data_IF_334389667017
#
_entry.id   IF_334389667017
#
_cell.length_a   1.000
_cell.length_b   1.000
_cell.length_c   1.000
_cell.angle_alpha   90.00
_cell.angle_beta   90.00
_cell.angle_gamma   90.00
#
_symmetry.space_group_name_H-M   'P 1'
#
loop_
_entity.id
_entity.type
_entity.pdbx_description
1 polymer ?
#
# COMPACT_ATOMS: atom_id res chain seq x y z
N UNK A 1 -4.41 8.33 -14.97
CA UNK A 1 -4.17 6.65 -14.50
C UNK A 1 -3.64 6.83 -12.89
N UNK A 2 -3.70 6.14 -12.08
CA UNK A 2 -3.41 6.19 -10.56
C UNK A 2 -1.84 5.86 -10.69
N UNK A 3 -1.22 6.66 -9.52
CA UNK A 3 0.30 6.72 -9.31
C UNK A 3 0.84 5.41 -8.51
N UNK A 4 1.62 4.71 -9.05
CA UNK A 4 2.82 3.68 -8.39
C UNK A 4 2.37 3.96 -7.17
N UNK A 5 2.07 3.21 -6.59
CA UNK A 5 2.76 2.60 -4.69
C UNK A 5 3.55 2.19 -4.67
N UNK A 6 4.53 2.62 -3.60
CA UNK A 6 5.85 2.00 -3.12
C UNK A 6 6.34 2.12 -1.81
N UNK A 7 7.02 1.54 -1.42
CA UNK A 7 8.01 1.28 -0.29
C UNK A 7 8.05 2.33 0.29
N UNK A 8 7.39 2.67 1.60
CA UNK A 8 7.59 4.09 2.33
C UNK A 8 6.40 4.93 1.80
N UNK A 9 5.94 4.85 0.89
CA UNK A 9 4.64 5.99 0.76
C UNK A 9 3.87 5.11 1.62
N UNK A 10 2.27 5.86 1.81
CA UNK A 10 1.40 5.94 2.68
C UNK A 10 0.31 5.20 2.75
N UNK A 11 0.05 4.39 3.30
CA UNK A 11 -1.54 3.85 3.43
C UNK A 11 -1.96 4.44 4.34
N UNK A 12 -3.41 5.08 3.78
CA UNK A 12 -4.07 5.90 5.10
C UNK A 12 -4.69 5.38 6.14
N UNK A 13 -5.09 6.26 7.20
CA UNK A 13 -5.72 5.55 7.96
C UNK A 13 -7.23 5.08 7.87
N UNK A 14 -7.93 4.02 9.09
CA UNK A 14 -9.27 3.40 8.35
C UNK A 14 -9.99 3.51 9.93
N UNK A 15 -11.60 3.80 10.05
CA UNK A 15 -11.99 4.43 11.26
C UNK A 15 -11.64 5.69 11.67
N UNK A 16 -12.32 6.16 12.47
CA UNK A 16 -11.49 7.09 13.47
C UNK A 16 -10.04 7.57 14.20
N UNK A 17 -9.81 6.23 13.88
CA UNK A 17 -9.07 5.69 15.51
C UNK A 17 -7.40 4.98 14.80
N UNK A 18 -7.63 4.44 13.82
CA UNK A 18 -6.16 3.70 13.37
C UNK A 18 -5.19 4.86 12.61
N UNK A 19 -4.05 4.95 13.03
CA UNK A 19 -3.33 6.31 11.89
C UNK A 19 -3.05 5.53 10.31
N UNK A 20 -2.63 6.80 10.04
CA UNK A 20 -1.37 5.85 8.61
C UNK A 20 -0.74 5.33 8.80
N UNK A 21 -0.30 4.34 7.81
CA UNK A 21 1.16 3.43 8.42
C UNK A 21 1.68 3.56 6.92
N UNK A 22 3.22 3.59 6.88
CA UNK A 22 4.27 3.30 6.27
C UNK A 22 4.29 2.21 5.35
N UNK A 23 4.15 2.35 4.08
CA UNK A 23 4.02 0.41 3.39
C UNK A 23 5.88 -0.38 3.95
N UNK A 24 5.58 -1.37 3.92
CA UNK A 24 7.10 -2.04 4.52
C UNK A 24 7.58 -3.12 3.60
N UNK A 25 6.79 -3.62 2.24
CA UNK A 25 6.58 -4.82 1.69
C UNK A 25 7.72 -3.79 0.50
N UNK A 26 6.79 -4.67 -0.63
CA UNK A 26 7.62 -4.55 -2.18
C UNK A 26 8.31 -5.39 -2.86
N UNK A 27 8.47 -4.93 -4.15
CA UNK A 27 9.25 -5.76 -4.89
C UNK A 27 10.90 -5.77 -4.34
N UNK A 28 11.14 -7.52 -4.79
CA UNK A 28 12.97 -7.52 -4.96
C UNK A 28 13.42 -6.78 -5.69
N UNK A 29 13.31 -6.85 -7.00
CA UNK A 29 14.02 -6.07 -8.47
C UNK A 29 13.08 -5.52 -8.94
N UNK A 30 11.91 -4.99 -8.37
CA UNK A 30 11.01 -3.89 -9.83
C UNK A 30 11.23 -2.81 -8.37
N UNK A 31 11.69 -1.46 -9.53
CA UNK A 31 11.43 -0.44 -8.73
C UNK A 31 10.70 0.78 -9.14
N UNK A 32 10.51 1.72 -8.77
CA UNK A 32 9.92 2.71 -9.30
C UNK A 32 10.02 4.19 -8.54
N UNK A 33 11.04 4.87 -8.86
CA UNK A 33 11.74 5.94 -8.56
C UNK A 33 12.77 6.29 -7.22
N UNK A 34 13.48 4.61 -7.44
CA UNK A 34 14.42 4.21 -6.77
C UNK A 34 13.49 3.76 -5.60
N UNK A 35 12.63 2.83 -5.33
CA UNK A 35 12.09 2.25 -4.35
C UNK A 35 11.32 1.19 -5.04
N UNK A 36 11.24 0.06 -3.74
CA UNK A 36 10.54 -1.36 -4.27
C UNK A 36 9.04 -0.72 -4.87
N UNK A 37 8.04 -0.88 -6.12
CA UNK A 37 7.12 -1.11 -6.17
C UNK A 37 6.05 -2.18 -5.35
N UNK A 38 4.98 -1.83 -4.62
CA UNK A 38 4.13 -2.21 -3.66
C UNK A 38 3.06 -3.45 -4.70
N UNK A 39 3.20 -4.52 -4.25
CA UNK A 39 1.88 -5.50 -5.01
C UNK A 39 1.06 -5.83 -4.08
N UNK A 40 -0.04 -6.73 -4.52
CA UNK A 40 -1.18 -7.45 -3.91
C UNK A 40 -0.62 -8.47 -2.55
N UNK A 41 -0.52 -8.06 -1.20
CA UNK A 41 0.19 -9.00 -0.42
C UNK A 41 0.79 -8.59 0.20
N UNK A 42 1.65 -7.18 0.09
CA UNK A 42 2.93 -6.58 0.36
C UNK A 42 2.43 -5.93 1.66
N UNK A 43 2.90 -5.96 2.47
CA UNK A 43 2.87 -5.07 4.36
C UNK A 43 3.14 -3.72 4.35
N UNK A 44 2.55 -3.12 4.86
CA UNK A 44 2.66 -1.93 5.90
C UNK A 44 3.12 -2.07 7.33
N UNK A 45 3.72 -1.27 8.16
CA UNK A 45 4.01 -1.26 8.82
C UNK A 45 2.43 -1.39 10.03
N UNK A 46 1.77 -2.71 10.71
CA UNK A 46 1.37 -2.54 11.93
C UNK A 46 0.77 -1.40 12.28
N UNK A 47 -0.49 -0.65 12.88
CA UNK A 47 -0.83 0.33 13.40
C UNK A 47 -1.53 -0.40 14.34
N UNK A 48 -1.93 0.53 15.31
CA UNK A 48 -2.97 0.28 16.86
C UNK A 48 -4.04 1.75 16.63
N UNK A 49 -5.57 1.46 17.64
CA UNK A 49 -5.76 2.13 18.00
C UNK A 49 -5.43 3.09 19.59
N UNK A 50 -5.13 4.17 19.18
CA UNK A 50 -4.45 4.97 20.63
C UNK A 50 -5.23 4.99 21.52
N UNK A 51 -7.05 5.53 21.23
CA UNK A 51 -7.67 5.83 22.19
C UNK A 51 -8.89 4.72 22.46
N UNK A 52 -8.60 3.54 22.21
CA UNK A 52 -9.25 2.60 22.12
C UNK A 52 -8.97 1.27 22.39
N UNK A 53 -9.31 0.43 23.14
CA UNK A 53 -8.15 -0.86 23.23
C UNK A 53 -8.18 -2.43 22.52
N UNK A 54 -8.45 -1.22 21.09
CA UNK A 54 -8.44 -2.88 19.86
C UNK A 54 -6.61 -2.95 19.98
N UNK A 55 -6.42 -4.19 19.66
CA UNK A 55 -5.13 -4.29 19.78
C UNK A 55 -4.12 -4.26 18.50
N UNK A 56 -2.64 -3.75 18.17
CA UNK A 56 -2.54 -3.83 16.75
C UNK A 56 -2.57 -5.01 16.19
N UNK A 57 -3.34 -4.48 14.93
CA UNK A 57 -2.47 -5.61 13.71
C UNK A 57 -2.04 -5.13 12.41
N UNK A 58 -1.75 -6.43 11.57
CA UNK A 58 -0.94 -6.30 10.20
C UNK A 58 -1.96 -5.23 9.62
N UNK A 59 -0.84 -5.41 8.36
CA UNK A 59 -1.77 -4.78 7.45
C UNK A 59 -1.30 -5.04 6.02
N UNK A 60 -1.94 -5.65 5.07
CA UNK A 60 -1.73 -5.79 3.68
C UNK A 60 -2.28 -4.88 2.28
N UNK A 61 -1.95 -4.79 1.25
CA UNK A 61 -2.71 -4.46 0.20
C UNK A 61 -3.31 -5.50 -0.31
N UNK A 62 -4.84 -5.05 -0.59
CA UNK A 62 -5.64 -6.31 -0.98
C UNK A 62 -5.93 -6.05 -2.80
N UNK A 63 -5.77 -5.11 -2.88
CA UNK A 63 -6.23 -4.80 -4.39
C UNK A 63 -5.21 -4.41 -5.25
N UNK A 64 -4.88 -4.20 -6.65
CA UNK A 64 -4.26 -3.53 -7.20
C UNK A 64 -4.79 -3.68 -8.72
N UNK A 65 -3.68 -3.74 -9.44
CA UNK A 65 -3.68 -3.36 -11.25
C UNK A 65 -4.69 -5.20 -11.33
N UNK A 66 -5.14 -4.50 -12.41
CA UNK A 66 -5.75 -5.62 -13.14
C UNK A 66 -5.19 -6.14 -14.69
N UNK A 67 -4.12 -5.31 -14.94
CA UNK A 67 -3.70 -5.72 -15.90
C UNK A 67 -2.39 -5.66 -16.11
N UNK A 68 -1.72 -5.14 -14.91
CA UNK A 68 -0.15 -5.08 -14.88
C UNK A 68 0.18 -5.81 -13.65
N UNK A 69 1.07 -6.75 -13.58
CA UNK A 69 1.82 -7.79 -12.79
C UNK A 69 3.30 -7.68 -12.73
N UNK A 70 3.93 -7.49 -11.29
CA UNK A 70 4.51 -7.65 -10.60
C UNK A 70 5.15 -8.94 -10.30
N UNK A 71 6.44 -9.51 -10.06
CA UNK A 71 6.74 -11.11 -9.88
C UNK A 71 5.35 -11.82 -9.61
N UNK A 72 4.60 -11.79 -10.54
CA UNK A 72 3.29 -12.53 -10.75
C UNK A 72 2.44 -12.01 -9.83
N UNK A 73 1.96 -10.77 -9.55
CA UNK A 73 1.36 -10.25 -8.27
C UNK A 73 0.75 -8.73 -8.60
N UNK A 74 -0.33 -8.95 -8.61
CA UNK A 74 -0.69 -7.47 -9.09
C UNK A 74 -0.23 -6.50 -8.40
N UNK A 75 0.06 -4.73 -9.73
CA UNK A 75 1.03 -3.88 -8.81
C UNK A 75 -0.05 -3.01 -8.12
N UNK A 76 0.64 -2.21 -7.25
CA UNK A 76 0.04 -1.91 -6.47
C UNK A 76 -0.08 0.04 -6.79
N UNK A 77 -1.11 0.33 -6.40
CA UNK A 77 -1.48 2.07 -7.48
C UNK A 77 -2.09 3.00 -6.01
N UNK A 78 -2.26 4.17 -6.07
CA UNK A 78 -2.94 5.01 -5.06
C UNK A 78 -4.24 4.77 -5.44
N UNK A 79 -5.00 4.62 -4.25
CA UNK A 79 -6.42 4.26 -4.35
C UNK A 79 -7.10 2.87 -4.14
N UNK A 80 -6.00 1.55 -4.14
CA UNK A 80 -6.03 0.36 -3.91
C UNK A 80 -5.92 -0.19 -2.30
N UNK A 81 -7.48 -0.50 -2.01
CA UNK A 81 -7.74 -1.05 -1.04
C UNK A 81 -6.39 -1.89 -0.12
N UNK A 82 -6.79 -1.53 1.61
CA UNK A 82 -5.58 -2.29 2.32
C UNK A 82 -6.52 -3.11 3.01
N UNK A 83 -5.93 -4.39 3.30
CA UNK A 83 -7.04 -5.52 3.45
C UNK A 83 -8.15 -5.25 5.25
N UNK A 84 -6.75 -4.56 6.26
CA UNK A 84 -7.41 -3.87 7.41
C UNK A 84 -8.68 -2.76 7.36
N UNK A 85 -8.66 -2.12 6.35
CA UNK A 85 -9.20 -1.01 5.93
C UNK A 85 -8.55 0.10 5.55
N UNK A 86 -9.14 1.37 4.40
CA UNK A 86 -8.37 2.29 3.94
C UNK A 86 -7.48 1.85 2.73
N UNK A 87 -6.86 3.19 2.20
CA UNK A 87 -6.62 2.49 0.76
C UNK A 87 -4.76 3.06 0.79
N UNK A 88 -3.86 2.85 0.01
CA UNK A 88 -2.53 3.14 -0.28
C UNK A 88 -3.20 5.09 -0.97
N UNK A 89 -2.59 5.12 0.25
CA UNK A 89 -2.90 7.28 0.12
C UNK A 89 -1.65 7.65 -0.56
N UNK A 90 -0.62 7.67 -0.98
CA UNK A 90 0.60 8.61 -1.78
C UNK A 90 1.14 7.49 -2.65
N UNK A 91 1.96 7.80 -3.50
CA UNK A 91 2.31 7.18 -4.68
C UNK A 91 4.14 7.72 -5.22
N UNK A 92 4.06 7.54 -6.01
CA UNK A 92 5.62 8.43 -7.14
C UNK A 92 4.26 9.45 -7.26
N UNK A 93 5.73 10.66 -7.86
CA UNK A 93 5.26 11.76 -8.66
C UNK A 93 4.44 11.52 -9.92
N UNK A 94 5.57 10.80 -10.95
CA UNK A 94 5.17 10.77 -12.10
C UNK A 94 5.12 9.40 -13.00
N UNK A 95 5.09 8.01 -12.39
CA UNK A 95 5.09 6.94 -12.45
C UNK A 95 3.80 6.32 -12.40
N UNK A 96 2.90 6.45 -13.66
CA UNK A 96 1.56 6.13 -13.65
C UNK A 96 1.03 4.32 -13.99
N UNK A 97 0.54 3.82 -13.37
CA UNK A 97 0.02 2.37 -13.58
C UNK A 97 -1.13 1.94 -14.13
N UNK A 98 -1.52 1.61 -15.08
CA UNK A 98 -2.72 1.25 -15.68
C UNK A 98 -3.56 0.19 -14.98
N UNK A 99 -5.11 0.09 -15.80
CA UNK A 99 -5.75 -1.08 -14.97
C UNK A 99 -6.86 -1.48 -16.06
#
# INVERSE_FOLDING_TARGET
>A
MPKAHRRDDIGSGHACHFPPSAATGGSPDVFVNGKPLMRVGDSYEPHACSPCPKPSHGRKLAEGSATVFVNGQAAGRIGDAIDCGGAAETGSPDVEIGG
#
